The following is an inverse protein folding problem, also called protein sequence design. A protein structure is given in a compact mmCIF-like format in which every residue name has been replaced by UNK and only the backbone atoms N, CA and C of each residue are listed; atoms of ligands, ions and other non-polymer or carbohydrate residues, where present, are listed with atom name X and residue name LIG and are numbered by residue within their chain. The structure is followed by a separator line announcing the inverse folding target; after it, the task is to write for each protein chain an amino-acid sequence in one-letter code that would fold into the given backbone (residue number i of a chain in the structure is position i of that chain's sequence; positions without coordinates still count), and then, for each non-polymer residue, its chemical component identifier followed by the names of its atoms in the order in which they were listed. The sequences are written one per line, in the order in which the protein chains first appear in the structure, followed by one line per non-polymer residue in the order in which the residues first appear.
data_IF_034298492569
#
_entry.id   IF_034298492569
#
_cell.length_a   1.000
_cell.length_b   1.000
_cell.length_c   1.000
_cell.angle_alpha   90.00
_cell.angle_beta   90.00
_cell.angle_gamma   90.00
#
_symmetry.space_group_name_H-M   'P 1'
#
loop_
_entity.id
_entity.type
_entity.pdbx_description
1 polymer ?
#
# COMPACT_ATOMS: atom_id res chain seq x y z
N UNK A 1 52.59 -48.39 -31.04
CA UNK A 1 52.07 -47.67 -29.71
C UNK A 1 50.04 -47.65 -29.79
N UNK A 2 49.59 -48.20 -29.72
CA UNK A 2 48.06 -47.77 -29.55
C UNK A 2 48.08 -46.66 -28.67
N UNK A 3 46.95 -46.28 -28.98
CA UNK A 3 46.76 -44.68 -28.23
C UNK A 3 46.10 -45.08 -27.27
N UNK A 4 46.32 -44.61 -25.81
CA UNK A 4 46.23 -45.28 -24.27
C UNK A 4 44.66 -44.66 -24.49
N UNK A 5 43.33 -45.28 -23.45
CA UNK A 5 42.25 -45.17 -23.64
C UNK A 5 42.16 -43.33 -23.30
N UNK A 6 42.87 -42.88 -22.17
CA UNK A 6 43.07 -41.23 -21.68
C UNK A 6 43.19 -40.62 -23.44
N UNK A 7 43.88 -40.63 -24.20
CA UNK A 7 44.51 -39.75 -25.15
C UNK A 7 43.30 -39.66 -26.31
N UNK A 8 42.55 -41.32 -26.00
CA UNK A 8 41.17 -41.29 -27.34
C UNK A 8 40.07 -39.98 -26.31
N UNK A 9 39.77 -40.41 -24.69
CA UNK A 9 39.09 -39.47 -24.68
C UNK A 9 39.24 -38.25 -25.01
N UNK A 10 40.76 -37.59 -24.40
CA UNK A 10 41.08 -36.29 -24.87
C UNK A 10 40.56 -35.64 -25.84
N UNK A 11 41.09 -36.51 -27.19
CA UNK A 11 40.63 -36.31 -28.55
C UNK A 11 39.43 -36.10 -28.49
N UNK A 12 38.44 -37.26 -28.15
CA UNK A 12 36.94 -36.67 -28.54
C UNK A 12 36.34 -35.42 -27.41
N UNK A 13 36.64 -35.40 -26.75
CA UNK A 13 36.59 -33.92 -25.67
C UNK A 13 37.53 -32.25 -26.59
N UNK A 14 38.26 -32.71 -27.38
CA UNK A 14 38.45 -31.40 -27.75
C UNK A 14 37.39 -31.38 -29.41
N UNK A 15 37.82 -32.49 -29.57
CA UNK A 15 36.73 -32.43 -31.02
C UNK A 15 35.29 -32.40 -31.06
N UNK A 16 34.68 -32.36 -30.02
CA UNK A 16 33.24 -31.89 -29.17
C UNK A 16 33.59 -30.44 -29.12
N UNK A 17 34.52 -30.09 -28.36
CA UNK A 17 35.05 -28.41 -27.89
C UNK A 17 35.32 -27.45 -29.06
N UNK A 18 35.82 -28.37 -29.76
CA UNK A 18 35.82 -27.16 -31.49
C UNK A 18 34.84 -27.88 -32.24
N UNK A 19 33.89 -28.56 -32.34
CA UNK A 19 32.84 -28.56 -32.89
C UNK A 19 31.43 -27.81 -32.92
N UNK A 20 31.46 -26.73 -33.81
CA UNK A 20 30.73 -25.22 -34.11
C UNK A 20 28.93 -26.27 -34.15
N UNK A 21 28.67 -27.25 -35.01
CA UNK A 21 27.66 -27.42 -34.93
C UNK A 21 26.74 -28.78 -33.65
N UNK A 22 28.07 -28.94 -32.69
CA UNK A 22 27.74 -29.54 -31.24
C UNK A 22 27.58 -28.61 -30.43
N UNK A 23 28.42 -27.09 -30.45
CA UNK A 23 27.48 -26.46 -29.40
C UNK A 23 26.63 -25.28 -30.20
N UNK A 24 26.02 -25.62 -31.24
CA UNK A 24 25.12 -24.97 -31.79
C UNK A 24 23.71 -26.12 -31.91
N UNK A 25 23.60 -27.24 -31.72
CA UNK A 25 22.62 -28.39 -31.31
C UNK A 25 23.16 -28.25 -29.61
N UNK A 26 23.89 -27.82 -28.65
CA UNK A 26 23.82 -27.52 -27.02
C UNK A 26 22.76 -26.37 -27.32
N UNK A 27 23.67 -25.34 -27.39
CA UNK A 27 22.40 -23.78 -27.58
C UNK A 27 20.91 -23.77 -28.31
N UNK A 28 21.00 -24.70 -29.22
CA UNK A 28 19.62 -25.00 -29.56
C UNK A 28 18.33 -25.57 -28.62
N UNK A 29 19.28 -26.77 -27.63
CA UNK A 29 18.72 -27.67 -26.37
C UNK A 29 18.25 -26.53 -25.42
N UNK A 30 19.67 -26.12 -25.05
CA UNK A 30 19.41 -24.82 -24.11
C UNK A 30 18.45 -23.59 -24.36
N UNK A 31 18.43 -23.07 -25.58
CA UNK A 31 17.36 -22.28 -25.92
C UNK A 31 15.87 -22.79 -25.79
N UNK A 32 15.53 -23.94 -26.23
CA UNK A 32 14.32 -25.03 -26.20
C UNK A 32 13.92 -25.07 -24.84
N UNK A 33 14.66 -25.45 -24.08
CA UNK A 33 14.49 -25.58 -21.97
C UNK A 33 14.08 -24.02 -22.06
N UNK A 34 14.85 -23.11 -21.70
CA UNK A 34 14.90 -21.55 -21.53
C UNK A 34 13.76 -20.72 -21.81
N UNK A 35 12.88 -20.96 -22.99
CA UNK A 35 12.45 -20.48 -23.92
C UNK A 35 11.07 -20.66 -23.29
N UNK A 36 10.27 -21.65 -22.77
CA UNK A 36 8.91 -21.68 -22.03
C UNK A 36 8.78 -20.68 -20.47
N UNK A 37 10.21 -20.99 -19.53
CA UNK A 37 10.73 -20.11 -18.58
C UNK A 37 10.24 -18.59 -18.83
N UNK A 38 11.07 -18.36 -19.66
CA UNK A 38 11.20 -16.96 -20.37
C UNK A 38 10.16 -16.18 -20.45
N UNK A 39 8.63 -17.13 -21.34
CA UNK A 39 7.71 -16.61 -21.74
C UNK A 39 6.90 -16.79 -20.21
N UNK A 40 6.95 -17.70 -19.60
CA UNK A 40 6.27 -17.47 -18.31
C UNK A 40 6.28 -16.41 -17.68
N UNK A 41 7.85 -16.04 -17.11
CA UNK A 41 8.06 -15.13 -16.73
C UNK A 41 7.68 -13.79 -17.48
N UNK A 42 7.53 -13.92 -18.42
CA UNK A 42 6.62 -12.32 -19.58
C UNK A 42 5.43 -12.32 -19.36
N UNK A 43 4.89 -13.56 -19.42
CA UNK A 43 3.55 -13.11 -18.71
C UNK A 43 3.12 -13.11 -17.29
N UNK A 44 4.05 -13.54 -16.49
CA UNK A 44 4.07 -13.42 -15.03
C UNK A 44 3.94 -11.03 -14.70
N UNK A 45 5.00 -10.79 -15.40
CA UNK A 45 5.13 -9.54 -15.25
C UNK A 45 4.48 -8.75 -16.26
N UNK A 46 3.69 -9.44 -17.33
CA UNK A 46 2.76 -8.32 -17.83
C UNK A 46 1.46 -8.53 -17.11
N UNK A 47 1.40 -9.40 -16.36
CA UNK A 47 -0.12 -9.27 -15.47
C UNK A 47 -0.17 -8.62 -14.88
N UNK A 48 1.48 -8.29 -14.05
CA UNK A 48 2.06 -7.85 -12.67
C UNK A 48 1.72 -6.18 -13.33
N UNK A 49 2.26 -5.19 -14.51
CA UNK A 49 2.32 -4.58 -14.86
C UNK A 49 1.01 -3.93 -15.31
N UNK A 50 0.08 -5.01 -15.87
CA UNK A 50 -1.21 -4.53 -16.39
C UNK A 50 -1.96 -4.31 -15.11
N UNK A 51 -2.20 -5.21 -13.66
CA UNK A 51 -2.54 -4.81 -12.31
C UNK A 51 -2.16 -3.05 -12.03
N UNK A 52 -1.08 -2.97 -11.87
CA UNK A 52 -0.31 -2.22 -11.36
C UNK A 52 -1.27 -0.65 -12.32
N UNK A 53 -1.44 -0.74 -13.54
CA UNK A 53 -1.46 0.15 -14.46
C UNK A 53 -3.35 0.30 -14.17
N UNK A 54 -3.70 -0.75 -14.17
CA UNK A 54 -5.22 -0.82 -13.96
C UNK A 54 -5.48 -0.32 -12.43
N UNK A 55 -5.21 -0.82 -11.33
CA UNK A 55 -5.23 0.04 -10.05
C UNK A 55 -4.91 1.92 -10.23
N UNK A 56 -3.95 2.12 -10.84
CA UNK A 56 -3.56 3.31 -11.18
C UNK A 56 -4.39 4.42 -11.82
N UNK A 57 -4.77 3.72 -12.67
CA UNK A 57 -6.21 4.27 -13.23
C UNK A 57 -7.55 4.28 -12.49
N UNK A 58 -7.87 3.65 -11.94
CA UNK A 58 -8.96 3.39 -10.73
C UNK A 58 -8.76 4.23 -9.70
N UNK A 59 -7.79 4.74 -8.88
CA UNK A 59 -7.12 5.64 -8.05
C UNK A 59 -7.61 7.32 -9.12
N UNK A 60 -7.02 7.12 -10.10
CA UNK A 60 -7.10 8.22 -10.62
C UNK A 60 -8.47 8.70 -10.91
N UNK A 61 -9.50 7.89 -11.67
CA UNK A 61 -10.45 8.30 -11.98
C UNK A 61 -11.71 8.33 -10.77
N UNK A 62 -11.26 7.57 -9.49
CA UNK A 62 -11.95 7.61 -8.01
C UNK A 62 -11.68 9.43 -8.01
N UNK A 63 -10.64 9.66 -8.00
CA UNK A 63 -9.99 10.88 -7.21
C UNK A 63 -10.52 12.20 -8.52
N UNK A 64 -9.82 11.96 -9.61
CA UNK A 64 -10.13 13.09 -10.33
C UNK A 64 -11.54 13.30 -10.89
N UNK A 65 -12.60 12.32 -11.01
CA UNK A 65 -13.52 12.07 -11.32
C UNK A 65 -13.03 11.68 -13.36
N UNK A 66 -14.45 12.06 -13.62
CA UNK A 66 -14.72 11.82 -15.19
C UNK A 66 -15.53 10.67 -15.78
N UNK A 67 -15.14 10.54 -16.93
CA UNK A 67 -16.22 9.48 -17.53
C UNK A 67 -15.29 7.74 -17.56
N UNK A 68 -16.14 7.12 -16.58
CA UNK A 68 -15.09 5.90 -16.61
C UNK A 68 -15.19 5.07 -17.95
N UNK A 69 -14.19 4.37 -18.35
CA UNK A 69 -14.50 4.01 -20.00
C UNK A 69 -15.30 2.85 -19.82
N UNK A 70 -16.32 2.58 -21.00
CA UNK A 70 -16.81 0.91 -21.07
C UNK A 70 -16.57 0.22 -21.43
N UNK A 71 -15.10 -0.19 -21.70
CA UNK A 71 -14.15 -1.22 -21.91
C UNK A 71 -13.69 -2.10 -20.52
N UNK A 72 -13.76 -1.16 -19.12
CA UNK A 72 -13.46 -1.40 -18.17
C UNK A 72 -14.77 -2.99 -17.53
N UNK A 73 -14.38 -3.92 -16.88
CA UNK A 73 -14.90 -4.56 -16.28
C UNK A 73 -16.31 -3.92 -15.72
N UNK A 74 -17.39 -4.26 -15.41
CA UNK A 74 -18.66 -3.85 -15.19
C UNK A 74 -18.30 -3.61 -13.60
N UNK A 75 -18.02 -4.89 -12.66
CA UNK A 75 -17.78 -4.66 -11.08
C UNK A 75 -16.75 -3.15 -11.09
N UNK A 76 -15.34 -3.21 -11.88
CA UNK A 76 -14.94 -2.06 -11.48
C UNK A 76 -15.25 -1.05 -12.07
N UNK A 77 -16.44 -0.68 -12.87
CA UNK A 77 -17.12 0.18 -13.54
C UNK A 77 -17.97 1.04 -12.24
N UNK A 78 -18.89 0.05 -11.92
CA UNK A 78 -19.64 0.30 -9.83
C UNK A 78 -18.69 0.42 -9.19
N UNK A 79 -17.53 -0.09 -8.40
CA UNK A 79 -16.71 0.47 -7.56
C UNK A 79 -16.34 1.78 -7.62
N UNK A 80 -15.61 2.12 -9.03
CA UNK A 80 -15.18 3.41 -9.41
C UNK A 80 -16.53 4.77 -8.84
N UNK A 81 -17.81 4.17 -9.59
CA UNK A 81 -19.00 4.67 -9.64
C UNK A 81 -19.30 5.51 -8.04
N UNK A 82 -18.97 4.58 -7.45
CA UNK A 82 -19.44 4.69 -5.78
C UNK A 82 -18.57 5.18 -5.41
N UNK A 83 -17.19 4.98 -5.39
CA UNK A 83 -16.61 5.87 -4.86
C UNK A 83 -16.03 7.49 -5.34
N UNK A 84 -16.33 7.92 -6.53
CA UNK A 84 -16.60 8.84 -6.84
C UNK A 84 -17.90 9.39 -6.06
N UNK A 85 -18.92 9.16 -6.15
CA UNK A 85 -20.35 9.58 -5.13
C UNK A 85 -19.50 9.66 -3.90
N UNK A 86 -19.39 8.64 -3.19
CA UNK A 86 -18.91 9.29 -1.78
C UNK A 86 -17.53 9.83 -1.54
N UNK A 87 -16.40 10.30 -2.22
CA UNK A 87 -15.68 11.32 -2.94
C UNK A 87 -16.67 12.75 -2.53
N UNK A 88 -17.91 12.98 -3.32
CA UNK A 88 -18.69 14.25 -3.25
C UNK A 88 -19.10 14.25 -1.81
N UNK A 89 -19.55 13.32 -1.43
CA UNK A 89 -20.12 13.20 -0.40
C UNK A 89 -19.09 13.90 0.83
N UNK A 90 -18.26 13.07 0.99
CA UNK A 90 -17.10 13.78 1.93
C UNK A 90 -16.74 14.85 1.58
N UNK A 91 -16.77 14.99 0.22
CA UNK A 91 -16.18 16.93 -0.30
C UNK A 91 -16.93 18.08 0.34
N UNK A 92 -18.43 17.36 0.27
CA UNK A 92 -19.46 18.75 1.02
C UNK A 92 -19.48 18.27 2.31
N UNK A 93 -19.48 17.42 3.55
CA UNK A 93 -18.82 17.83 5.20
C UNK A 93 -17.73 18.34 5.26
N UNK A 94 -16.83 18.03 4.67
CA UNK A 94 -15.49 18.38 4.29
C UNK A 94 -15.36 20.36 4.61
N UNK A 95 -16.52 20.49 3.55
CA UNK A 95 -16.82 21.82 2.88
C UNK A 95 -17.74 22.42 4.23
N UNK A 96 -18.24 21.61 4.90
CA UNK A 96 -18.84 22.48 6.01
C UNK A 96 -17.93 22.85 7.43
N UNK A 97 -16.98 21.38 7.49
CA UNK A 97 -16.03 21.48 8.31
C UNK A 97 -15.10 22.77 8.36
N UNK A 98 -14.50 23.10 7.27
CA UNK A 98 -13.34 24.08 6.31
C UNK A 98 -14.22 25.30 6.80
N UNK A 99 -15.59 25.80 7.02
CA UNK A 99 -16.03 27.23 7.30
C UNK A 99 -16.47 27.29 8.88
N UNK A 100 -15.58 26.11 9.70
CA UNK A 100 -15.40 26.27 11.13
C UNK A 100 -14.12 26.28 11.57
N UNK A 101 -12.83 26.08 9.94
CA UNK A 101 -12.10 25.59 10.37
C UNK A 101 -11.01 27.24 10.43
N UNK A 102 -10.29 27.18 11.36
CA UNK A 102 -9.13 28.22 11.77
C UNK A 102 -7.76 27.71 11.45
N UNK A 103 -6.80 28.16 10.57
CA UNK A 103 -5.72 27.25 10.42
C UNK A 103 -5.29 26.80 9.27
N UNK A 104 -4.97 25.76 9.35
CA UNK A 104 -4.79 24.85 7.95
C UNK A 104 -6.08 24.37 7.76
N UNK A 105 -6.52 23.93 6.62
CA UNK A 105 -7.40 23.10 6.26
C UNK A 105 -7.60 21.66 6.16
N UNK A 106 -8.13 20.87 6.22
CA UNK A 106 -7.96 19.56 6.25
C UNK A 106 -7.70 18.81 5.04
N UNK A 107 -6.72 18.30 4.94
CA UNK A 107 -5.95 17.24 3.22
C UNK A 107 -6.55 16.27 2.61
N UNK A 108 -8.07 17.19 1.99
CA UNK A 108 -8.79 16.36 1.32
C UNK A 108 -8.39 14.66 0.83
N UNK A 109 -7.38 15.07 0.56
CA UNK A 109 -6.68 13.86 -0.73
C UNK A 109 -6.39 12.91 0.45
N UNK A 110 -6.11 13.27 1.52
CA UNK A 110 -5.53 12.39 2.75
C UNK A 110 -7.25 11.99 3.00
N UNK A 111 -7.94 12.49 3.36
CA UNK A 111 -9.08 11.83 3.85
C UNK A 111 -10.16 11.04 3.01
N UNK A 112 -9.84 10.91 1.33
CA UNK A 112 -10.49 10.20 0.19
C UNK A 112 -9.47 9.15 0.60
N UNK A 113 -8.14 9.03 0.52
CA UNK A 113 -6.89 8.01 0.49
C UNK A 113 -7.04 7.09 1.48
N UNK A 114 -7.40 7.34 2.48
CA UNK A 114 -8.04 6.55 3.81
C UNK A 114 -9.42 6.08 3.95
N UNK A 115 -10.33 6.85 3.26
CA UNK A 115 -11.71 6.33 3.39
C UNK A 115 -11.20 5.28 2.02
N UNK A 116 -11.00 5.14 0.87
CA UNK A 116 -10.64 4.09 -0.19
C UNK A 116 -9.59 2.89 0.23
N UNK A 117 -8.84 3.52 1.45
CA UNK A 117 -8.01 2.13 1.38
C UNK A 117 -9.25 1.41 2.97
N UNK A 118 -9.71 2.05 3.60
CA UNK A 118 -10.52 1.14 4.35
C UNK A 118 -11.65 0.66 4.03
N UNK A 119 -12.28 1.66 2.36
CA UNK A 119 -13.56 0.51 1.78
C UNK A 119 -12.98 0.24 0.32
N UNK A 120 -11.78 -0.40 0.35
CA UNK A 120 -11.24 -1.21 -1.21
C UNK A 120 -11.83 -2.53 -0.41
N UNK A 121 -12.23 -3.13 -1.76
CA UNK A 121 -13.00 -4.08 -2.21
C UNK A 121 -13.92 -4.46 -1.02
N UNK A 122 -14.72 -3.63 -0.43
CA UNK A 122 -15.74 -3.55 0.19
C UNK A 122 -17.27 -4.07 -1.02
N UNK A 123 -18.09 -4.89 -0.36
CA UNK A 123 -19.57 -4.97 -1.17
C UNK A 123 -20.21 -3.48 -1.52
N UNK A 124 -20.06 -2.85 -0.52
CA UNK A 124 -20.78 -1.32 -0.53
C UNK A 124 -19.73 -0.52 -0.10
N UNK A 125 -19.68 0.28 -0.97
CA UNK A 125 -18.78 1.69 -0.68
C UNK A 125 -19.37 2.98 -0.71
N UNK A 126 -20.94 3.05 -0.63
CA UNK A 126 -21.47 4.23 -0.40
C UNK A 126 -22.12 4.02 1.33
N UNK A 127 -21.87 5.03 2.21
CA UNK A 127 -22.56 5.32 3.27
C UNK A 127 -23.35 6.22 3.75
N UNK A 128 -24.40 6.26 4.43
CA UNK A 128 -25.57 7.08 5.24
C UNK A 128 -24.77 8.60 5.22
N UNK A 129 -25.09 9.70 5.26
CA UNK A 129 -24.90 10.96 5.24
C UNK A 129 -24.24 11.34 7.00
N UNK A 130 -24.68 10.52 7.77
CA UNK A 130 -24.24 10.64 9.08
C UNK A 130 -22.62 9.81 9.24
N UNK A 131 -22.94 8.60 8.38
CA UNK A 131 -21.49 8.01 8.37
C UNK A 131 -20.36 9.19 7.80
N UNK A 132 -20.85 10.05 6.74
CA UNK A 132 -19.47 10.65 6.37
C UNK A 132 -19.34 11.66 7.34
N UNK A 133 -20.20 12.24 7.99
CA UNK A 133 -20.17 12.90 8.80
C UNK A 133 -18.70 12.46 10.05
N UNK A 134 -19.64 11.61 10.62
CA UNK A 134 -18.61 11.10 11.89
C UNK A 134 -17.08 10.34 11.16
N UNK A 135 -16.75 10.15 10.07
CA UNK A 135 -15.64 9.68 9.31
C UNK A 135 -14.71 11.01 8.76
N UNK A 136 -15.20 12.25 8.19
CA UNK A 136 -15.06 13.08 8.64
C UNK A 136 -14.05 13.85 9.77
N UNK A 137 -15.05 14.31 10.46
CA UNK A 137 -14.99 14.32 12.20
C UNK A 137 -13.88 13.88 12.77
N UNK A 138 -12.87 12.62 12.01
CA UNK A 138 -11.86 11.93 12.61
C UNK A 138 -11.16 12.79 12.31
N UNK A 139 -10.47 13.57 11.20
CA UNK A 139 -9.95 14.44 10.33
C UNK A 139 -9.49 15.88 11.06
N UNK A 140 -10.51 16.18 12.30
CA UNK A 140 -10.40 17.56 13.19
C UNK A 140 -10.68 17.59 14.36
N UNK A 141 -9.89 18.26 15.30
CA UNK A 141 -10.30 18.61 16.86
C UNK A 141 -11.06 19.53 16.94
N UNK A 142 -12.05 20.02 17.48
CA UNK A 142 -12.64 20.82 17.78
C UNK A 142 -12.41 21.53 19.42
N UNK A 143 -11.85 22.81 19.29
CA UNK A 143 -11.65 23.99 20.35
C UNK A 143 -12.78 24.85 20.59
N UNK A 144 -13.39 25.39 21.71
CA UNK A 144 -13.84 26.41 22.23
C UNK A 144 -12.60 27.91 22.21
N UNK A 145 -12.92 28.51 21.64
CA UNK A 145 -12.30 30.25 21.82
C UNK A 145 -12.77 30.99 21.69
N UNK A 146 -12.48 32.03 22.38
CA UNK A 146 -13.13 33.60 22.97
C UNK A 146 -12.68 34.26 21.96
N UNK A 147 -13.24 35.33 21.52
CA UNK A 147 -12.96 36.76 21.06
C UNK A 147 -13.86 37.82 21.78
N UNK A 148 -13.22 39.20 21.87
CA UNK A 148 -13.99 39.89 21.96
C UNK A 148 -14.85 40.64 20.84
N UNK A 149 -16.32 40.93 20.78
CA UNK A 149 -16.93 41.52 19.94
C UNK A 149 -17.39 42.70 20.21
N UNK A 150 -17.26 44.19 19.75
CA UNK A 150 -17.75 45.70 20.03
C UNK A 150 -19.14 45.29 19.46
N UNK A 151 -19.92 45.83 20.47
CA UNK A 151 -21.47 45.75 20.62
C UNK A 151 -21.97 47.52 20.40
N UNK A 152 -22.94 47.53 19.40
CA UNK A 152 -23.76 48.45 18.56
C UNK A 152 -23.52 49.89 19.88
N UNK A 153 -23.66 49.76 21.09
CA UNK A 153 -23.41 50.53 21.99
C UNK A 153 -22.28 51.02 22.38
N UNK A 154 -20.65 50.16 21.88
CA UNK A 154 -19.56 50.83 22.19
C UNK A 154 -18.49 50.04 23.08
N UNK A 155 -20.12 48.75 23.80
CA UNK A 155 -19.23 48.22 24.84
C UNK A 155 -18.50 47.03 24.26
N UNK A 156 -17.61 46.39 24.86
CA UNK A 156 -17.02 45.01 24.52
C UNK A 156 -17.48 43.98 25.54
N UNK A 157 -17.66 42.81 24.57
CA UNK A 157 -18.47 41.73 25.20
C UNK A 157 -17.41 40.63 24.90
N UNK A 158 -17.15 39.11 25.89
CA UNK A 158 -16.31 38.30 25.19
C UNK A 158 -17.87 37.39 24.49
N UNK A 159 -17.19 36.65 23.14
CA UNK A 159 -18.21 35.93 22.58
C UNK A 159 -17.17 34.47 22.22
N UNK A 160 -17.72 33.34 22.65
CA UNK A 160 -17.46 31.86 22.44
C UNK A 160 -17.60 31.29 21.55
N UNK A 161 -16.76 30.80 20.73
CA UNK A 161 -17.42 30.37 19.67
C UNK A 161 -16.45 28.81 19.45
N UNK A 162 -16.56 27.85 18.94
CA UNK A 162 -15.99 26.42 18.33
C UNK A 162 -15.15 26.33 17.21
N UNK A 163 -13.78 26.15 17.23
CA UNK A 163 -13.31 26.12 15.70
C UNK A 163 -13.34 24.21 15.75
N UNK A 164 -12.61 24.04 14.63
CA UNK A 164 -12.02 22.91 13.44
C UNK A 164 -10.79 23.24 13.52
N UNK A 165 -10.05 22.04 13.86
CA UNK A 165 -8.46 22.05 14.10
C UNK A 165 -8.13 20.97 13.16
N UNK A 166 -7.47 21.04 12.04
CA UNK A 166 -6.97 19.78 11.53
C UNK A 166 -6.25 19.13 12.19
N UNK A 167 -6.46 17.52 12.31
CA UNK A 167 -5.48 16.39 12.92
C UNK A 167 -4.37 15.93 12.10
N UNK A 168 -3.18 17.06 12.56
CA UNK A 168 -2.05 16.58 11.44
C UNK A 168 -1.01 15.30 12.06
N UNK A 169 -1.12 14.74 13.20
CA UNK A 169 -0.70 13.83 13.51
C UNK A 169 -1.29 12.45 13.02
N UNK A 170 -0.55 11.62 12.52
CA UNK A 170 -1.18 10.07 11.97
C UNK A 170 -1.78 8.78 12.87
N UNK A 171 -0.81 9.14 13.95
CA UNK A 171 -1.40 8.51 15.33
C UNK A 171 -2.36 8.73 16.12
N UNK A 172 -2.72 9.86 16.29
CA UNK A 172 -4.00 10.18 16.42
C UNK A 172 -4.93 10.38 16.04
N UNK A 173 -4.99 10.44 14.07
CA UNK A 173 -6.17 10.06 13.55
C UNK A 173 -6.28 8.43 13.59
N UNK A 174 -5.43 7.91 13.41
CA UNK A 174 -6.19 6.61 13.23
C UNK A 174 -6.26 5.88 14.39
N UNK A 175 -6.21 6.34 15.95
CA UNK A 175 -6.90 6.10 16.88
C UNK A 175 -8.19 6.75 16.74
N UNK A 176 -8.42 7.93 16.64
CA UNK A 176 -9.97 8.60 16.05
C UNK A 176 -10.36 7.83 15.40
N UNK A 177 -10.32 7.23 14.20
CA UNK A 177 -10.57 6.34 13.27
C UNK A 177 -11.28 5.33 14.36
N UNK A 178 -10.26 4.76 14.67
CA UNK A 178 -10.94 3.46 15.65
C UNK A 178 -11.88 3.24 16.64
N UNK A 179 -11.67 4.38 17.55
CA UNK A 179 -12.39 4.99 18.64
C UNK A 179 -13.74 5.69 18.18
N UNK A 180 -13.87 6.56 16.99
CA UNK A 180 -14.71 7.39 16.93
C UNK A 180 -15.47 7.08 16.01
N UNK A 181 -15.28 6.84 14.98
CA UNK A 181 -15.58 5.87 13.97
C UNK A 181 -15.74 4.46 14.04
N UNK A 182 -15.74 3.76 15.17
CA UNK A 182 -15.43 2.41 15.32
C UNK A 182 -14.55 1.24 14.12
N UNK A 183 -14.01 1.78 13.41
CA UNK A 183 -12.93 1.05 11.64
C UNK A 183 -11.68 1.01 12.22
N UNK A 184 -10.86 -0.06 12.50
CA UNK A 184 -9.36 0.07 12.74
C UNK A 184 -8.90 -0.43 10.94
N UNK A 185 -7.64 0.70 10.86
CA UNK A 185 -7.14 0.36 9.22
C UNK A 185 -6.30 -0.89 10.05
N UNK A 186 -6.09 -1.34 9.09
CA UNK A 186 -4.86 -2.69 9.55
C UNK A 186 -3.40 -1.62 8.45
N UNK A 187 -2.25 -2.26 9.02
CA UNK A 187 -1.62 -2.16 8.48
C UNK A 187 -1.39 -2.01 6.80
N UNK A 188 -1.50 -2.64 6.63
CA UNK A 188 -1.67 -2.84 4.66
C UNK A 188 -2.59 -1.84 4.34
N UNK A 189 -3.61 -1.98 4.82
CA UNK A 189 -4.76 -0.38 4.45
C UNK A 189 -3.97 0.96 5.00
N UNK A 190 -3.18 1.16 5.79
CA UNK A 190 -2.68 2.30 6.32
C UNK A 190 -1.67 2.39 5.52
N UNK A 191 -0.72 1.67 4.90
CA UNK A 191 0.31 1.60 3.79
C UNK A 191 -0.30 1.66 2.44
N UNK A 192 -1.77 1.73 1.71
CA UNK A 192 -1.81 1.63 0.71
C UNK A 192 -2.84 3.06 0.64
N UNK A 193 -2.96 3.48 2.05
CA UNK A 193 -3.60 4.76 2.11
C UNK A 193 -2.73 6.20 1.81
N UNK A 194 -1.29 5.55 2.55
CA UNK A 194 -0.06 6.53 2.10
C UNK A 194 0.10 6.89 0.37
N UNK A 195 0.33 5.49 -0.11
CA UNK A 195 0.28 5.41 -1.32
C UNK A 195 -0.75 5.78 -2.37
N UNK A 196 -1.90 5.63 -1.85
CA UNK A 196 -2.84 6.34 -2.58
C UNK A 196 -3.16 7.63 -2.80
N UNK A 197 -2.87 8.23 -1.36
CA UNK A 197 -2.50 10.10 -1.18
C UNK A 197 -1.74 10.66 -1.94
N UNK A 198 -0.21 9.69 -2.15
CA UNK A 198 0.66 10.49 -2.77
C UNK A 198 0.05 10.43 -4.24
N UNK A 199 0.06 9.12 -4.89
CA UNK A 199 -0.57 9.47 -6.37
C UNK A 199 -1.47 10.08 -6.50
N UNK A 200 -2.76 10.41 -5.70
CA UNK A 200 -3.89 11.00 -6.19
C UNK A 200 -3.45 13.02 -5.88
N UNK A 201 -2.68 12.97 -4.54
CA UNK A 201 -1.66 14.30 -4.87
C UNK A 201 -1.19 15.10 -5.59
N UNK A 202 0.40 13.85 -5.69
CA UNK A 202 1.46 14.39 -6.65
C UNK A 202 1.47 13.75 -7.51
N UNK A 203 0.61 12.60 -8.29
CA UNK A 203 0.82 11.71 -9.48
C UNK A 203 2.43 10.93 -9.09
N UNK A 204 2.55 10.57 -8.51
CA UNK A 204 4.28 9.83 -8.07
C UNK A 204 3.87 8.37 -6.81
N UNK A 205 4.47 7.06 -6.81
CA UNK A 205 4.60 7.13 -5.26
C UNK A 205 4.66 7.15 -4.08
N UNK A 206 5.01 6.90 -3.25
CA UNK A 206 5.41 7.57 -1.99
C UNK A 206 6.56 7.60 -1.65
N UNK A 207 7.35 8.39 -0.96
CA UNK A 207 8.81 8.30 -1.37
C UNK A 207 9.27 7.23 -0.20
N UNK A 208 10.07 6.84 -0.16
CA UNK A 208 10.45 5.77 0.96
C UNK A 208 11.68 6.72 2.34
N UNK A 209 11.56 7.52 2.35
CA UNK A 209 12.93 8.35 2.87
C UNK A 209 12.00 9.77 3.29
N UNK A 210 11.96 10.56 4.54
CA UNK A 210 11.19 11.43 4.85
C UNK A 210 10.62 11.32 6.28
N UNK A 211 9.69 12.41 6.54
CA UNK A 211 9.04 12.92 7.98
C UNK A 211 7.69 12.26 7.62
N UNK A 212 7.10 12.14 6.42
CA UNK A 212 5.87 11.56 6.47
C UNK A 212 6.00 10.07 6.43
N UNK A 213 7.18 9.67 5.83
CA UNK A 213 7.24 7.79 5.81
C UNK A 213 7.63 7.58 7.18
N UNK A 214 8.14 8.47 7.99
CA UNK A 214 8.63 7.78 9.59
C UNK A 214 7.70 7.69 10.27
N UNK A 215 7.00 8.58 10.06
CA UNK A 215 5.60 8.85 10.84
C UNK A 215 4.25 7.17 10.36
N UNK A 216 4.31 7.03 9.34
CA UNK A 216 3.65 5.58 9.06
C UNK A 216 4.54 4.47 9.23
N UNK A 217 6.08 4.65 9.12
CA UNK A 217 6.48 3.45 9.72
C UNK A 217 6.29 3.20 10.94
N UNK A 218 6.76 4.17 11.54
CA UNK A 218 6.78 3.90 13.21
C UNK A 218 5.38 4.05 14.01
N UNK A 219 3.89 3.97 13.44
CA UNK A 219 2.62 3.17 13.93
C UNK A 219 3.33 1.59 13.87
N UNK A 220 3.15 1.57 15.57
CA UNK A 220 3.12 0.13 15.37
C UNK A 220 1.24 -0.20 15.91
N UNK A 221 0.87 -0.60 15.04
CA UNK A 221 -0.36 -0.86 15.24
C UNK A 221 -0.68 -1.85 16.63
N UNK A 222 -1.21 -1.20 17.80
CA UNK A 222 -1.08 -1.99 19.37
C UNK A 222 -2.21 -2.69 18.86
N UNK A 223 -2.62 -4.00 18.12
CA UNK A 223 -3.72 -4.74 18.46
C UNK A 223 -2.42 -5.96 19.16
N UNK A 224 -3.29 -6.59 20.07
CA UNK A 224 -2.61 -7.55 20.72
C UNK A 224 -3.14 -8.57 19.75
N UNK A 225 -1.97 -9.30 18.98
CA UNK A 225 -1.91 -10.03 17.93
C UNK A 225 -2.16 -11.36 18.83
N UNK A 226 -3.30 -11.96 19.11
CA UNK A 226 -3.41 -12.97 19.73
C UNK A 226 -3.03 -14.07 19.00
N UNK A 227 -2.14 -14.33 19.03
CA UNK A 227 -1.26 -15.76 17.79
C UNK A 227 -2.20 -17.11 18.54
N UNK A 228 -2.81 -17.50 17.97
CA UNK A 228 -3.36 -19.17 17.77
C UNK A 228 -1.89 -20.13 18.11
N UNK A 229 -2.38 -21.13 19.05
CA UNK A 229 -1.12 -21.86 19.00
C UNK A 229 -1.16 -22.87 17.64
N UNK A 230 -0.16 -22.53 16.94
CA UNK A 230 -0.02 -23.29 15.57
C UNK A 230 0.82 -24.76 16.01
N UNK A 231 0.03 -26.03 15.53
CA UNK A 231 0.87 -27.29 15.75
C UNK A 231 1.92 -27.27 14.98
N UNK A 232 3.29 -26.63 15.49
CA UNK A 232 4.53 -26.70 14.86
C UNK A 232 5.38 -27.63 14.33
N UNK A 233 5.14 -28.29 13.56
CA UNK A 233 6.95 -29.01 13.20
C UNK A 233 7.53 -27.78 13.55
N UNK A 234 8.84 -28.44 14.06
CA UNK A 234 9.92 -27.74 14.58
C UNK A 234 10.38 -26.44 13.63
N UNK A 235 10.34 -26.74 12.45
CA UNK A 235 11.08 -25.86 11.40
C UNK A 235 9.79 -25.11 11.38
N UNK A 236 8.87 -25.20 11.13
CA UNK A 236 7.47 -24.70 10.60
C UNK A 236 7.47 -23.51 12.09
N UNK A 237 6.92 -24.08 12.97
CA UNK A 237 7.31 -22.80 13.95
C UNK A 237 8.69 -21.75 14.24
N UNK A 238 9.67 -22.26 13.61
CA UNK A 238 10.74 -20.85 13.86
C UNK A 238 10.60 -20.49 12.46
N UNK A 239 10.08 -20.94 11.53
CA UNK A 239 9.74 -19.62 10.37
C UNK A 239 8.79 -18.69 10.54
N UNK A 240 7.61 -19.66 11.07
CA UNK A 240 6.71 -18.11 11.85
C UNK A 240 7.17 -17.40 12.58
N UNK A 241 7.77 -17.72 14.24
CA UNK A 241 8.32 -16.96 14.94
C UNK A 241 9.36 -15.82 14.42
N UNK A 242 9.90 -16.32 12.98
CA UNK A 242 10.99 -15.62 12.76
C UNK A 242 10.37 -13.90 11.16
N UNK A 243 9.03 -14.93 11.01
CA UNK A 243 8.12 -13.44 10.37
C UNK A 243 7.43 -12.77 11.30
N UNK A 244 7.15 -13.35 12.25
CA UNK A 244 6.70 -12.74 13.61
C UNK A 244 7.05 -11.38 14.37
N UNK A 245 8.52 -11.45 14.57
CA UNK A 245 10.00 -11.27 14.50
C UNK A 245 9.84 -9.93 13.48
N UNK A 246 9.24 -9.81 12.31
CA UNK A 246 9.38 -8.87 11.27
C UNK A 246 8.55 -7.78 11.53
N UNK A 247 7.68 -7.87 12.25
CA UNK A 247 6.29 -7.28 12.31
C UNK A 247 6.49 -5.91 12.72
N UNK A 248 5.79 -4.63 11.91
CA UNK A 248 6.15 -3.63 11.94
C UNK A 248 7.47 -2.61 10.98
N UNK A 249 8.23 -3.99 10.54
CA UNK A 249 9.04 -3.56 9.89
C UNK A 249 8.32 -2.85 8.23
N UNK A 250 9.28 -1.97 7.72
CA UNK A 250 8.35 -1.28 6.48
C UNK A 250 9.09 -2.37 5.40
N UNK A 251 7.58 -1.94 4.29
CA UNK A 251 7.78 -2.91 2.99
C UNK A 251 8.27 -2.11 1.97
N UNK A 252 9.49 -2.45 0.96
CA UNK A 252 9.75 -1.73 0.39
C UNK A 252 10.31 -3.27 -0.67
N UNK A 253 9.82 -2.96 -2.00
CA UNK A 253 10.45 -4.01 -3.08
C UNK A 253 12.31 -3.04 -3.31
N UNK A 254 11.84 -1.94 -3.61
CA UNK A 254 13.33 -1.42 -3.76
C UNK A 254 14.49 -1.42 -2.70
N UNK A 255 13.93 -1.46 -1.74
CA UNK A 255 14.86 -1.43 -0.56
C UNK A 255 15.04 -2.78 0.42
N UNK A 256 14.15 -3.72 -0.37
CA UNK A 256 14.50 -5.10 0.16
C UNK A 256 15.59 -5.79 0.79
N UNK A 257 15.48 -6.16 1.99
CA UNK A 257 16.94 -6.38 2.66
C UNK A 257 18.14 -5.28 2.71
N UNK A 258 18.23 -4.39 2.89
CA UNK A 258 18.59 -3.50 3.37
C UNK A 258 18.06 -2.86 4.48
N UNK A 259 18.29 -2.57 5.82
CA UNK A 259 18.23 -2.51 7.41
C UNK A 259 16.89 -3.09 7.30
N UNK A 260 16.06 -2.68 7.73
CA UNK A 260 14.57 -3.51 8.30
C UNK A 260 14.02 -3.72 7.31
N UNK A 261 14.00 -3.23 5.86
CA UNK A 261 13.16 -3.11 5.09
C UNK A 261 12.88 -4.72 3.72
N UNK A 262 11.47 -4.53 4.14
CA UNK A 262 11.10 -6.43 3.26
C UNK A 262 10.30 -6.16 2.25
N UNK A 263 10.29 -6.73 1.83
CA UNK A 263 8.82 -7.65 0.57
C UNK A 263 8.49 -8.38 1.05
N UNK A 264 7.39 -8.76 0.28
CA UNK A 264 6.54 -10.43 0.90
C UNK A 264 8.04 -11.48 0.17
N UNK A 265 8.27 -11.64 -0.80
CA UNK A 265 9.29 -12.72 -1.23
C UNK A 265 10.21 -12.71 -0.05
N UNK A 266 11.25 -11.82 0.08
CA UNK A 266 12.07 -11.37 0.82
C UNK A 266 12.15 -12.10 2.14
N UNK A 267 10.63 -11.13 2.60
CA UNK A 267 10.84 -11.85 4.02
C UNK A 267 10.14 -13.57 3.90
N UNK A 268 9.86 -14.27 3.19
CA UNK A 268 9.62 -15.25 3.30
C UNK A 268 11.48 -15.87 3.11
N UNK A 269 11.88 -15.39 1.54
CA UNK A 269 13.15 -15.90 1.69
C UNK A 269 14.38 -16.27 2.90
N UNK A 270 14.19 -14.90 3.74
CA UNK A 270 14.99 -14.75 4.99
C UNK A 270 14.14 -15.38 6.03
N UNK A 271 13.45 -15.67 6.21
CA UNK A 271 12.86 -16.47 7.08
C UNK A 271 12.84 -18.19 7.14
N UNK A 272 13.04 -18.50 5.77
CA UNK A 272 13.50 -19.91 5.67
C UNK A 272 15.14 -20.00 5.68
N UNK A 273 15.87 -18.90 5.14
CA UNK A 273 17.21 -18.65 5.56
C UNK A 273 17.40 -19.24 6.54
N UNK A 274 16.89 -18.32 7.14
CA UNK A 274 16.98 -17.81 9.02
C UNK A 274 16.82 -19.66 9.99
N UNK A 275 15.55 -20.26 9.28
CA UNK A 275 15.18 -21.22 10.24
C UNK A 275 16.39 -22.06 9.45
N UNK A 276 17.51 -22.22 8.77
CA UNK A 276 18.08 -23.23 8.45
C UNK A 276 17.67 -24.27 6.91
N UNK A 277 17.01 -23.55 6.09
CA UNK A 277 16.24 -24.29 5.13
C UNK A 277 17.27 -23.62 3.83
N UNK A 278 17.24 -23.91 2.64
CA UNK A 278 18.28 -23.54 1.74
C UNK A 278 17.39 -22.60 0.65
#
# INVERSE_FOLDING_TARGET
MEPTTAAMIAKAAIAVGTNKKVWTGIASVIAALCLPFILIIVCILSIASGGADHNRSAVRLAFEGGTIPSGMPADYREYIGQMQESFGDLDTVLGEIDNMTEGELTDRYLVKAVFYSLYFGADRVRLDASDYQRFAECFVNYEERTRTIENPDGSESEETYVVAVAVTDKVELFEKISTDYGKSLTYEQQSNAVNVWYLAKYNTTAPMEGDDFEDWSNWHGGGDVTYYDLPASEVGGKVVELALSRLGHPYSQTYRGKGNYTDCSYLTMWCYRQAGIP
#
